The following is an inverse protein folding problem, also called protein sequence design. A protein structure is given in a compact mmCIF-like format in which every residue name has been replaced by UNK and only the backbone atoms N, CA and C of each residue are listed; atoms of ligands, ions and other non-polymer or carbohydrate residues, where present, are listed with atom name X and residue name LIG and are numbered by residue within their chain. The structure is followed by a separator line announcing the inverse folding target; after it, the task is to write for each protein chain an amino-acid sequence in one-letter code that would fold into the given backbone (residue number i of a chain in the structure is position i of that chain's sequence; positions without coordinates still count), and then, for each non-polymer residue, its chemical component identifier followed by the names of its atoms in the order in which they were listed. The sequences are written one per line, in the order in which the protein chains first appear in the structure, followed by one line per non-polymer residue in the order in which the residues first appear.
data_IF_173928941396
#
_entry.id   IF_173928941396
#
_cell.length_a   1.000
_cell.length_b   1.000
_cell.length_c   1.000
_cell.angle_alpha   90.00
_cell.angle_beta   90.00
_cell.angle_gamma   90.00
#
_symmetry.space_group_name_H-M   'P 1'
#
loop_
_entity.id
_entity.type
_entity.pdbx_description
1 polymer ?
#
# COMPACT_ATOMS: atom_id res chain seq x y z
N UNK A 1 67.60 11.91 18.90
CA UNK A 1 68.59 12.93 19.94
C UNK A 1 67.61 12.82 20.61
N UNK A 2 68.97 12.21 21.81
CA UNK A 2 69.81 12.35 22.73
C UNK A 2 68.46 13.80 24.16
N UNK A 3 68.61 13.37 24.99
CA UNK A 3 69.41 13.15 26.03
C UNK A 3 68.94 12.58 27.61
N UNK A 4 69.64 11.49 27.65
CA UNK A 4 69.98 11.20 29.06
C UNK A 4 70.25 12.00 29.95
N UNK A 5 70.14 12.41 31.07
CA UNK A 5 71.04 12.39 32.56
C UNK A 5 70.65 11.75 33.49
N UNK A 6 71.44 11.47 34.31
CA UNK A 6 72.08 10.61 35.36
C UNK A 6 72.13 11.20 36.57
N UNK A 7 72.32 11.29 37.54
CA UNK A 7 73.54 11.08 38.39
C UNK A 7 72.89 10.41 39.82
N UNK A 8 72.88 9.23 40.29
CA UNK A 8 74.07 9.36 41.78
C UNK A 8 74.39 10.26 43.14
N UNK A 9 74.59 9.58 44.20
CA UNK A 9 74.91 8.55 44.43
C UNK A 9 75.37 8.97 46.63
N UNK A 10 75.25 8.14 47.02
CA UNK A 10 76.07 7.51 47.80
C UNK A 10 76.19 8.52 49.13
N UNK A 11 76.56 8.10 50.77
CA UNK A 11 77.11 7.19 51.08
C UNK A 11 77.04 7.12 52.86
N UNK A 12 77.17 6.39 53.87
CA UNK A 12 77.96 5.29 54.66
C UNK A 12 77.87 6.93 55.78
N UNK A 13 77.40 6.39 57.09
CA UNK A 13 78.57 6.22 58.08
C UNK A 13 77.65 5.35 59.25
N UNK A 14 78.66 4.22 59.81
CA UNK A 14 78.34 3.64 61.28
C UNK A 14 78.52 4.49 62.37
N UNK A 15 77.86 3.99 63.27
CA UNK A 15 78.55 3.51 64.53
C UNK A 15 77.56 2.66 65.54
N UNK A 16 78.19 1.86 66.15
CA UNK A 16 77.66 1.00 67.26
C UNK A 16 77.69 1.71 68.63
N UNK A 17 76.98 0.65 69.31
CA UNK A 17 77.45 0.63 71.40
C UNK A 17 76.12 1.39 72.27
N UNK A 18 75.47 0.18 72.80
CA UNK A 18 74.93 0.31 74.02
C UNK A 18 73.70 -0.43 74.69
N UNK A 19 74.36 -1.71 75.06
CA UNK A 19 73.30 -2.45 76.16
C UNK A 19 72.65 -1.51 77.16
N UNK A 20 71.09 -1.84 77.35
CA UNK A 20 70.43 -2.05 78.49
C UNK A 20 69.20 -2.92 78.12
N UNK A 21 69.24 -3.98 78.70
CA UNK A 21 68.17 -4.69 79.04
C UNK A 21 67.15 -4.21 80.25
N UNK A 22 66.10 -4.05 80.03
CA UNK A 22 65.07 -3.91 80.32
C UNK A 22 63.92 -4.80 80.28
N UNK A 23 63.69 -5.75 81.33
CA UNK A 23 62.39 -6.58 81.01
C UNK A 23 61.07 -5.75 81.40
N UNK A 24 60.41 -5.01 80.46
CA UNK A 24 59.12 -4.84 80.58
C UNK A 24 58.29 -6.05 79.77
N UNK A 25 57.17 -6.69 80.43
CA UNK A 25 55.99 -7.20 80.35
C UNK A 25 55.29 -6.91 79.78
N UNK A 26 55.17 -6.71 78.27
CA UNK A 26 54.22 -5.83 77.79
C UNK A 26 53.34 -7.31 77.69
N UNK A 27 51.74 -6.50 78.11
CA UNK A 27 51.01 -7.14 77.46
C UNK A 27 50.66 -7.51 76.16
N UNK A 28 50.37 -8.44 75.76
CA UNK A 28 49.88 -8.75 73.86
C UNK A 28 48.83 -7.66 73.80
N UNK A 29 49.02 -6.29 73.28
CA UNK A 29 48.41 -5.22 72.86
C UNK A 29 47.89 -6.70 71.68
N UNK A 30 46.64 -6.72 71.97
CA UNK A 30 45.51 -7.52 71.02
C UNK A 30 45.07 -6.84 69.66
N UNK A 31 46.07 -6.55 68.95
CA UNK A 31 45.45 -6.04 67.71
C UNK A 31 44.30 -6.14 67.08
N UNK A 32 43.63 -5.28 67.39
CA UNK A 32 41.92 -5.45 66.94
C UNK A 32 42.13 -5.71 65.47
N UNK A 33 41.90 -6.91 65.26
CA UNK A 33 41.39 -7.74 63.72
C UNK A 33 40.72 -6.86 62.87
N UNK A 34 41.09 -5.77 62.03
CA UNK A 34 40.42 -5.26 61.30
C UNK A 34 39.45 -5.77 60.51
N UNK A 35 38.25 -5.29 60.33
CA UNK A 35 36.88 -6.08 59.20
C UNK A 35 38.16 -6.36 57.39
N UNK A 36 38.08 -7.37 57.27
CA UNK A 36 38.73 -7.75 55.81
C UNK A 36 38.59 -8.84 55.46
N UNK A 37 38.71 -8.61 53.96
CA UNK A 37 38.80 -9.93 53.11
C UNK A 37 40.21 -10.14 52.63
N UNK A 38 39.72 -11.83 52.91
CA UNK A 38 41.07 -12.48 52.67
C UNK A 38 41.41 -13.27 51.39
N UNK A 39 41.93 -13.53 50.66
CA UNK A 39 41.98 -14.56 49.71
C UNK A 39 42.70 -15.41 50.27
N UNK A 40 42.52 -17.20 49.93
CA UNK A 40 43.54 -17.99 50.54
C UNK A 40 42.78 -18.70 49.29
N UNK A 41 43.84 -19.64 48.65
CA UNK A 41 43.86 -20.25 47.13
C UNK A 41 43.11 -20.22 46.53
N UNK A 42 42.32 -18.71 45.84
CA UNK A 42 41.83 -18.30 45.26
C UNK A 42 40.24 -17.89 45.62
N UNK A 43 39.80 -18.37 46.71
CA UNK A 43 38.74 -18.35 47.52
C UNK A 43 38.80 -17.17 48.32
N UNK A 44 37.86 -15.94 47.99
CA UNK A 44 37.97 -14.51 49.26
C UNK A 44 36.87 -15.36 50.40
N UNK A 45 37.36 -14.83 51.79
CA UNK A 45 36.89 -15.35 52.86
C UNK A 45 36.40 -13.68 53.62
N UNK A 46 35.67 -13.37 54.29
CA UNK A 46 35.29 -11.89 54.85
C UNK A 46 35.50 -12.44 56.84
N UNK A 47 36.54 -11.62 57.12
CA UNK A 47 36.27 -11.97 58.69
C UNK A 47 36.00 -10.74 59.46
N UNK A 48 35.23 -10.64 60.38
CA UNK A 48 34.56 -9.79 60.82
C UNK A 48 35.60 -8.88 62.19
N UNK A 49 35.01 -8.03 63.24
CA UNK A 49 36.21 -7.21 63.70
C UNK A 49 36.74 -8.23 65.15
N UNK A 50 36.31 -9.36 65.64
CA UNK A 50 36.67 -10.49 66.15
C UNK A 50 37.11 -11.63 65.54
N UNK A 51 37.63 -11.54 64.23
CA UNK A 51 38.67 -12.36 63.53
C UNK A 51 37.38 -13.94 63.26
N UNK A 52 36.01 -13.64 63.24
CA UNK A 52 35.56 -14.52 63.73
C UNK A 52 34.93 -15.00 61.48
N UNK A 53 34.95 -16.04 60.98
CA UNK A 53 34.55 -15.73 59.57
C UNK A 53 33.10 -16.43 59.22
N UNK A 54 32.96 -15.32 58.41
CA UNK A 54 31.24 -14.71 57.96
C UNK A 54 30.71 -15.81 57.38
N UNK A 55 29.40 -16.52 57.47
CA UNK A 55 29.20 -17.46 56.65
C UNK A 55 27.70 -16.92 56.04
N UNK A 56 26.81 -17.52 54.79
CA UNK A 56 25.82 -16.61 54.93
C UNK A 56 25.42 -15.80 54.40
N UNK A 57 24.65 -14.57 54.71
CA UNK A 57 24.12 -13.32 54.33
C UNK A 57 24.95 -12.46 55.12
N UNK A 58 25.95 -11.84 54.89
CA UNK A 58 26.60 -10.50 55.38
C UNK A 58 25.92 -8.93 54.72
N UNK A 59 25.71 -7.76 55.69
CA UNK A 59 25.41 -6.84 55.17
C UNK A 59 26.58 -5.97 55.76
N UNK A 60 27.25 -4.94 55.10
CA UNK A 60 28.09 -4.29 55.59
C UNK A 60 27.24 -2.66 56.00
N UNK A 61 28.32 -2.52 56.75
CA UNK A 61 28.09 -0.87 57.23
C UNK A 61 27.43 0.00 56.80
N UNK A 62 28.08 0.22 55.24
CA UNK A 62 27.26 0.74 53.89
C UNK A 62 26.21 0.06 53.25
N UNK A 63 25.76 -0.66 54.05
CA UNK A 63 24.87 -1.60 53.15
C UNK A 63 24.69 -2.28 52.03
N UNK A 64 26.20 -2.71 51.58
CA UNK A 64 26.31 -3.63 50.65
C UNK A 64 26.24 -4.92 51.12
N UNK A 65 25.23 -5.89 50.53
CA UNK A 65 25.08 -7.45 51.06
C UNK A 65 25.91 -8.07 50.06
N UNK A 66 26.44 -9.32 51.11
CA UNK A 66 27.62 -9.85 50.45
C UNK A 66 26.79 -11.23 50.99
N UNK A 67 26.95 -12.71 50.07
CA UNK A 67 26.83 -14.23 50.09
C UNK A 67 27.62 -15.18 50.38
N UNK A 68 28.43 -15.54 51.61
CA UNK A 68 29.11 -16.47 51.63
C UNK A 68 28.94 -18.19 52.29
N UNK A 69 29.71 -18.82 51.40
CA UNK A 69 28.92 -20.36 51.58
C UNK A 69 28.07 -20.15 52.96
N UNK A 70 27.24 -21.15 53.58
CA UNK A 70 27.26 -21.31 54.65
C UNK A 70 27.72 -22.12 55.70
N UNK A 71 28.34 -23.32 54.98
CA UNK A 71 29.60 -24.47 55.30
C UNK A 71 30.78 -24.22 55.24
N UNK A 72 31.22 -23.23 54.28
CA UNK A 72 33.04 -23.11 54.60
C UNK A 72 33.20 -21.79 54.84
N UNK A 73 32.21 -20.90 54.76
CA UNK A 73 32.10 -19.53 54.51
C UNK A 73 32.88 -18.69 53.24
N UNK A 74 33.54 -19.37 51.85
CA UNK A 74 33.88 -18.61 50.94
C UNK A 74 32.84 -17.87 50.35
N UNK A 75 33.44 -16.90 49.42
CA UNK A 75 32.31 -16.24 48.79
C UNK A 75 31.96 -17.17 47.59
N UNK A 76 31.19 -16.95 46.99
CA UNK A 76 30.43 -17.11 45.95
C UNK A 76 30.14 -16.90 44.39
N UNK A 77 31.41 -16.56 43.86
CA UNK A 77 31.06 -16.20 42.66
C UNK A 77 29.61 -16.71 41.95
N UNK A 78 29.43 -15.74 40.51
CA UNK A 78 28.52 -16.44 39.56
C UNK A 78 27.11 -16.37 39.82
N UNK A 79 26.50 -16.75 39.73
CA UNK A 79 24.96 -17.07 39.59
C UNK A 79 24.48 -17.98 40.90
N UNK A 80 24.01 -17.68 41.74
CA UNK A 80 23.64 -18.64 42.53
C UNK A 80 22.12 -18.93 43.10
N UNK A 81 21.27 -19.34 43.96
CA UNK A 81 20.07 -19.98 44.01
C UNK A 81 20.12 -19.98 45.77
N UNK A 82 20.02 -18.81 46.29
CA UNK A 82 19.36 -18.79 47.54
C UNK A 82 17.93 -18.67 47.90
N UNK A 83 17.59 -19.42 49.19
CA UNK A 83 16.58 -19.17 49.74
C UNK A 83 15.46 -18.76 48.46
N UNK A 84 15.50 -19.87 47.33
CA UNK A 84 14.10 -19.92 46.53
C UNK A 84 14.88 -19.19 44.98
N UNK A 85 15.48 -17.55 45.38
CA UNK A 85 16.23 -16.49 44.33
C UNK A 85 17.22 -16.98 43.87
N UNK A 86 17.32 -16.89 42.97
CA UNK A 86 18.80 -16.81 42.04
C UNK A 86 19.09 -15.30 42.13
N UNK A 87 20.57 -15.09 42.77
CA UNK A 87 21.73 -13.77 42.47
C UNK A 87 22.67 -13.95 41.66
N UNK A 88 23.40 -13.03 41.80
CA UNK A 88 24.56 -12.80 41.02
C UNK A 88 25.41 -12.41 42.33
N UNK A 89 26.70 -12.81 42.16
CA UNK A 89 27.76 -12.43 43.38
C UNK A 89 28.97 -12.27 42.50
N UNK A 90 29.60 -11.27 43.03
CA UNK A 90 31.10 -10.82 42.46
C UNK A 90 32.22 -11.68 42.67
N UNK A 91 33.64 -11.63 42.34
CA UNK A 91 34.43 -12.62 43.04
C UNK A 91 34.49 -12.52 44.58
N UNK A 92 34.39 -11.50 45.40
CA UNK A 92 34.38 -11.42 46.84
C UNK A 92 32.78 -11.23 47.31
N UNK A 93 31.87 -11.97 46.64
CA UNK A 93 30.85 -12.17 47.70
C UNK A 93 29.80 -11.35 47.54
N UNK A 94 29.94 -9.65 46.71
CA UNK A 94 28.96 -9.12 46.63
C UNK A 94 27.98 -9.37 46.20
N UNK A 95 26.81 -8.64 46.33
CA UNK A 95 25.24 -8.85 45.82
C UNK A 95 25.27 -8.24 44.60
N UNK A 96 25.05 -8.33 42.90
CA UNK A 96 24.77 -7.62 42.59
C UNK A 96 23.71 -7.27 41.81
N UNK A 97 22.90 -6.04 41.92
CA UNK A 97 21.87 -5.53 41.41
C UNK A 97 21.60 -4.74 40.11
N UNK A 98 20.43 -4.15 39.65
CA UNK A 98 20.08 -3.61 38.88
C UNK A 98 21.33 -3.26 37.57
N UNK A 99 21.49 -4.89 36.92
CA UNK A 99 22.33 -4.65 35.73
C UNK A 99 22.43 -5.97 34.94
N UNK A 100 22.79 -5.99 34.10
CA UNK A 100 23.16 -7.10 33.20
C UNK A 100 24.41 -7.76 33.74
N UNK A 101 24.29 -9.21 34.10
CA UNK A 101 25.65 -9.42 34.69
C UNK A 101 26.08 -10.60 33.31
N UNK A 102 27.10 -11.44 33.04
CA UNK A 102 28.02 -12.52 32.50
C UNK A 102 28.32 -13.39 33.21
N UNK A 103 27.75 -15.02 33.11
CA UNK A 103 28.27 -16.24 34.23
C UNK A 103 28.30 -16.73 32.77
N UNK A 104 29.40 -17.52 32.98
CA UNK A 104 30.04 -19.08 32.19
C UNK A 104 29.61 -18.24 30.80
N UNK A 105 29.65 -17.01 30.29
CA UNK A 105 29.56 -16.56 28.63
C UNK A 105 28.06 -16.34 28.10
N UNK A 106 27.19 -16.13 29.63
CA UNK A 106 26.09 -16.13 29.10
C UNK A 106 25.52 -15.13 29.97
N UNK A 107 24.51 -14.40 29.52
CA UNK A 107 24.24 -13.18 29.74
C UNK A 107 23.09 -12.90 31.02
N UNK A 108 22.80 -12.38 31.90
CA UNK A 108 21.13 -12.34 32.72
C UNK A 108 21.39 -10.73 33.21
N UNK A 109 19.92 -10.75 33.49
CA UNK A 109 19.45 -9.46 34.26
C UNK A 109 18.94 -9.92 36.08
N UNK A 110 20.08 -8.77 36.76
CA UNK A 110 19.06 -8.79 38.03
C UNK A 110 18.64 -7.66 38.70
N UNK A 111 17.78 -8.00 39.27
CA UNK A 111 16.49 -6.97 39.41
C UNK A 111 16.92 -5.85 40.48
N UNK A 112 16.71 -4.66 40.96
CA UNK A 112 16.79 -3.94 42.16
C UNK A 112 17.04 -4.63 43.52
N UNK A 113 16.49 -5.90 43.51
CA UNK A 113 16.89 -6.51 45.05
C UNK A 113 17.49 -7.89 44.99
N UNK A 114 18.35 -8.00 43.61
CA UNK A 114 19.56 -8.29 43.13
C UNK A 114 18.84 -9.81 42.80
N UNK A 115 17.39 -10.35 42.58
CA UNK A 115 16.90 -11.46 41.88
C UNK A 115 17.35 -11.90 40.33
N UNK A 116 18.03 -12.58 40.03
CA UNK A 116 17.81 -13.30 38.58
C UNK A 116 16.21 -12.66 37.82
N UNK A 117 16.18 -12.36 36.63
CA UNK A 117 14.53 -12.00 35.91
C UNK A 117 14.96 -12.58 34.79
N UNK A 118 13.47 -13.28 34.46
CA UNK A 118 13.40 -13.66 33.19
C UNK A 118 11.92 -12.77 32.43
N UNK A 119 12.08 -13.25 31.12
CA UNK A 119 10.91 -12.70 30.29
C UNK A 119 10.79 -11.60 29.37
N UNK A 120 10.16 -10.71 29.37
CA UNK A 120 10.28 -9.08 28.95
C UNK A 120 10.47 -8.04 29.68
N UNK A 121 11.99 -6.91 29.63
CA UNK A 121 12.66 -6.76 30.45
C UNK A 121 13.25 -4.95 30.32
N UNK A 122 12.26 -4.16 30.28
CA UNK A 122 12.79 -2.48 30.10
C UNK A 122 13.67 -2.44 31.12
N UNK A 123 15.15 -2.02 30.50
CA UNK A 123 16.25 -1.61 30.91
C UNK A 123 16.89 0.14 30.58
N UNK A 124 16.44 1.00 31.30
CA UNK A 124 16.54 2.48 30.25
C UNK A 124 15.77 2.38 29.65
N UNK A 125 16.04 2.95 28.46
CA UNK A 125 15.57 3.41 26.91
C UNK A 125 14.84 1.85 26.51
N UNK A 126 15.64 0.79 26.44
CA UNK A 126 15.24 -0.30 25.71
C UNK A 126 14.74 -1.46 26.21
N UNK A 127 14.12 -1.90 25.75
CA UNK A 127 13.36 -3.55 26.00
C UNK A 127 14.29 -4.75 25.07
N UNK A 128 14.06 -5.50 26.31
CA UNK A 128 15.29 -7.14 26.17
C UNK A 128 14.58 -8.33 26.21
N UNK A 129 14.62 -9.04 26.07
CA UNK A 129 14.13 -10.53 26.38
C UNK A 129 14.84 -11.43 26.70
N UNK A 130 14.44 -12.49 28.16
CA UNK A 130 15.20 -13.21 28.59
C UNK A 130 14.72 -14.50 28.67
N UNK A 131 14.90 -15.83 28.30
CA UNK A 131 14.45 -16.67 28.13
C UNK A 131 13.69 -17.10 29.19
N UNK A 132 12.63 -17.45 29.59
CA UNK A 132 12.05 -17.50 30.42
C UNK A 132 12.38 -19.00 31.23
N UNK A 133 12.74 -19.94 30.97
CA UNK A 133 13.47 -21.07 31.68
C UNK A 133 15.05 -20.60 32.68
N UNK A 134 15.62 -20.01 31.29
CA UNK A 134 17.00 -20.03 31.87
C UNK A 134 17.36 -19.17 32.68
N UNK A 135 16.55 -17.76 32.18
CA UNK A 135 16.91 -16.22 32.22
C UNK A 135 18.15 -16.04 31.44
N UNK A 136 18.95 -16.69 30.33
CA UNK A 136 18.91 -16.08 29.38
C UNK A 136 19.05 -15.01 28.87
N UNK A 137 19.73 -13.77 28.25
CA UNK A 137 19.46 -12.87 27.49
C UNK A 137 19.48 -13.38 25.95
N UNK A 138 18.41 -12.95 25.39
CA UNK A 138 18.08 -13.61 23.68
C UNK A 138 18.86 -12.68 22.99
N UNK A 139 19.69 -13.06 22.50
CA UNK A 139 20.01 -12.99 20.77
C UNK A 139 19.59 -13.40 19.34
N UNK A 140 19.44 -12.58 18.46
CA UNK A 140 18.67 -12.78 17.28
C UNK A 140 17.84 -14.66 17.13
N UNK A 141 17.14 -13.99 17.72
CA UNK A 141 16.17 -14.92 19.04
C UNK A 141 14.77 -14.55 18.57
N UNK A 142 13.53 -15.15 18.38
CA UNK A 142 12.43 -14.87 18.78
C UNK A 142 12.03 -14.80 20.46
N UNK A 143 11.05 -13.74 20.89
CA UNK A 143 10.96 -14.12 22.43
C UNK A 143 9.33 -14.29 21.84
N UNK A 144 8.28 -14.93 22.56
CA UNK A 144 6.52 -14.83 22.62
C UNK A 144 6.69 -14.47 24.55
N UNK A 145 5.93 -13.89 24.47
CA UNK A 145 5.13 -13.59 25.93
C UNK A 145 4.20 -14.07 26.23
N UNK A 146 3.64 -14.45 27.89
CA UNK A 146 2.64 -14.81 28.55
C UNK A 146 1.40 -14.50 27.43
N UNK A 147 1.24 -13.25 26.95
CA UNK A 147 -0.15 -13.22 26.14
C UNK A 147 -0.18 -13.38 24.63
N UNK A 148 0.99 -14.47 24.64
CA UNK A 148 1.04 -14.56 22.93
C UNK A 148 1.55 -13.86 22.12
N UNK A 149 2.16 -12.53 22.54
CA UNK A 149 2.89 -11.56 21.49
C UNK A 149 4.45 -11.79 21.66
N UNK A 150 4.42 -11.59 20.06
CA UNK A 150 6.00 -12.11 19.57
C UNK A 150 6.65 -10.49 19.53
N UNK A 151 7.82 -10.90 19.88
CA UNK A 151 9.15 -9.75 19.97
C UNK A 151 10.42 -10.68 18.97
N UNK A 152 11.50 -9.55 18.69
CA UNK A 152 12.33 -10.54 18.50
C UNK A 152 13.67 -9.45 19.32
N UNK A 153 14.78 -10.64 19.48
CA UNK A 153 16.14 -9.89 20.28
C UNK A 153 17.08 -9.86 18.42
N UNK A 154 17.48 -8.62 18.45
CA UNK A 154 18.55 -8.35 17.50
C UNK A 154 20.31 -8.73 18.09
N UNK A 155 20.99 -8.46 16.89
CA UNK A 155 22.10 -8.61 17.39
C UNK A 155 22.68 -7.82 18.63
N UNK A 156 22.26 -6.68 18.50
CA UNK A 156 22.41 -5.67 20.15
C UNK A 156 21.51 -5.79 21.16
N UNK A 157 20.90 -7.60 21.28
CA UNK A 157 20.09 -7.96 22.22
C UNK A 157 19.21 -7.31 22.92
N UNK A 158 19.25 -5.82 22.34
CA UNK A 158 17.49 -5.45 22.13
C UNK A 158 16.67 -5.65 21.65
N UNK A 159 14.96 -5.55 21.81
CA UNK A 159 14.12 -6.26 21.32
C UNK A 159 14.53 -4.88 19.78
N UNK A 160 14.04 -5.50 18.72
CA UNK A 160 13.60 -4.74 17.72
C UNK A 160 12.66 -3.83 17.22
N UNK A 161 12.42 -2.52 16.66
CA UNK A 161 11.77 -1.69 16.24
C UNK A 161 11.70 -1.43 15.12
N UNK A 162 10.82 -0.91 14.64
CA UNK A 162 10.19 -0.55 13.21
C UNK A 162 10.44 -1.94 12.43
N UNK A 163 10.52 -1.63 11.09
CA UNK A 163 10.75 -2.33 10.06
C UNK A 163 11.88 -3.26 10.57
N UNK A 164 12.13 -4.85 10.67
CA UNK A 164 13.46 -5.62 10.44
C UNK A 164 13.09 -6.55 10.04
N UNK A 165 14.21 -7.17 9.60
CA UNK A 165 14.03 -8.95 8.66
C UNK A 165 15.23 -9.94 9.65
N UNK A 166 14.28 -10.55 10.74
CA UNK A 166 14.76 -11.16 11.28
C UNK A 166 15.31 -12.64 10.71
N UNK A 167 15.07 -12.66 9.63
CA UNK A 167 15.13 -13.93 7.94
C UNK A 167 14.99 -12.93 6.69
N UNK A 168 14.41 -13.78 5.79
CA UNK A 168 14.56 -13.52 4.44
C UNK A 168 13.10 -12.38 4.32
N UNK A 169 12.53 -11.80 5.28
CA UNK A 169 10.79 -11.82 5.20
C UNK A 169 11.03 -10.16 6.25
N UNK A 170 10.50 -9.14 5.42
CA UNK A 170 10.57 -7.88 5.96
C UNK A 170 9.11 -8.12 7.46
N UNK A 171 9.04 -7.63 8.54
CA UNK A 171 7.88 -7.56 9.44
C UNK A 171 8.20 -6.09 10.08
N UNK A 172 7.00 -5.71 10.82
CA UNK A 172 7.08 -4.25 11.47
C UNK A 172 6.63 -4.81 13.09
N UNK A 173 7.50 -3.98 13.77
CA UNK A 173 7.57 -4.51 15.23
C UNK A 173 7.40 -2.63 15.50
N UNK A 174 6.43 -2.69 16.76
CA UNK A 174 5.60 -1.19 17.08
C UNK A 174 7.05 -0.72 17.56
N UNK A 175 7.40 0.84 17.40
CA UNK A 175 8.38 1.55 17.92
C UNK A 175 8.72 1.56 20.00
N UNK A 176 7.53 1.73 20.65
CA UNK A 176 7.96 1.64 21.58
C UNK A 176 8.00 0.45 22.62
N UNK A 177 7.55 -0.87 22.31
CA UNK A 177 7.54 -1.91 23.01
C UNK A 177 8.35 -2.80 22.77
N UNK A 178 8.72 -3.21 20.60
CA UNK A 178 9.41 -4.16 20.34
C UNK A 178 8.35 -5.26 19.82
N UNK A 179 6.44 -4.64 19.78
CA UNK A 179 5.64 -6.07 19.79
C UNK A 179 5.38 -6.18 17.99
N UNK A 180 5.33 -7.35 17.41
CA UNK A 180 5.93 -8.06 16.01
C UNK A 180 3.70 -7.48 15.97
N UNK A 181 3.67 -7.13 14.75
CA UNK A 181 2.45 -6.32 14.32
C UNK A 181 2.10 -6.94 13.41
N UNK A 182 0.97 -7.30 13.16
CA UNK A 182 -0.04 -8.16 12.26
C UNK A 182 -1.05 -7.71 11.35
N UNK A 183 -2.19 -8.10 10.54
CA UNK A 183 -2.93 -7.57 9.49
C UNK A 183 -2.65 -6.33 9.23
N UNK A 184 -3.41 -5.73 9.03
CA UNK A 184 -3.49 -4.17 8.81
C UNK A 184 -2.46 -3.12 9.29
N UNK A 185 -2.11 -2.88 8.89
CA UNK A 185 -1.37 -1.74 9.57
C UNK A 185 -1.17 -0.09 8.84
N UNK A 186 -1.14 1.01 9.36
CA UNK A 186 -1.16 2.58 8.50
C UNK A 186 0.25 3.21 9.37
N UNK A 187 1.61 3.27 8.32
CA UNK A 187 3.01 3.36 8.73
C UNK A 187 3.36 4.42 8.27
N UNK A 188 3.64 5.72 8.63
CA UNK A 188 4.02 6.97 7.89
C UNK A 188 3.08 6.78 6.89
N UNK A 189 1.74 6.82 6.95
CA UNK A 189 0.46 7.57 5.93
C UNK A 189 0.46 6.27 4.36
N UNK A 190 1.57 5.37 4.82
CA UNK A 190 1.30 4.29 3.76
C UNK A 190 0.39 3.16 4.56
N UNK A 191 -0.13 2.41 4.06
CA UNK A 191 -0.94 1.04 4.10
C UNK A 191 -0.52 0.05 4.01
N UNK A 192 0.22 -1.22 4.94
CA UNK A 192 0.66 -2.36 4.36
C UNK A 192 -0.10 -3.51 5.42
N UNK A 193 0.45 -4.50 4.88
CA UNK A 193 -1.03 -5.62 5.11
C UNK A 193 0.48 -6.74 5.87
N UNK A 194 0.22 -7.27 6.94
CA UNK A 194 1.32 -8.41 7.26
C UNK A 194 0.90 -9.66 7.60
N UNK A 195 1.00 -10.72 7.32
CA UNK A 195 0.30 -11.74 7.47
C UNK A 195 0.02 -12.17 9.24
N UNK A 196 -1.50 -12.81 9.37
CA UNK A 196 -1.87 -12.70 10.66
C UNK A 196 -1.12 -13.71 11.83
N UNK A 197 -0.67 -14.91 10.81
CA UNK A 197 0.19 -15.84 11.72
C UNK A 197 1.78 -15.54 12.06
N UNK A 198 2.41 -15.22 10.39
CA UNK A 198 3.93 -14.68 10.63
C UNK A 198 4.30 -13.73 10.76
N UNK A 199 3.74 -12.21 10.65
CA UNK A 199 4.06 -11.20 10.51
C UNK A 199 4.81 -10.41 9.65
N UNK A 200 4.64 -11.58 8.22
CA UNK A 200 5.18 -11.22 7.27
C UNK A 200 4.81 -10.69 6.14
N UNK A 201 5.09 -9.01 6.01
CA UNK A 201 4.66 -8.28 5.09
C UNK A 201 4.70 -8.84 3.61
N UNK A 202 3.56 -8.26 2.81
CA UNK A 202 3.00 -9.30 1.65
C UNK A 202 3.84 -7.76 0.81
N UNK A 203 4.87 -8.22 -0.20
CA UNK A 203 5.43 -7.02 -1.15
C UNK A 203 5.29 -7.90 -2.66
N UNK A 204 5.13 -6.85 -3.20
CA UNK A 204 5.08 -6.84 -4.98
C UNK A 204 3.95 -8.48 -5.32
N UNK A 205 3.25 -8.09 -4.87
CA UNK A 205 2.08 -9.36 -4.70
C UNK A 205 0.39 -8.43 -4.85
N UNK A 206 -0.38 -8.99 -5.84
CA UNK A 206 -1.81 -9.69 -5.30
C UNK A 206 -2.44 -10.08 -3.78
N UNK A 207 -3.13 -9.98 -3.47
CA UNK A 207 -3.48 -10.34 -2.09
C UNK A 207 -4.77 -10.19 -2.11
N UNK A 208 -5.57 -11.77 -2.06
CA UNK A 208 -7.57 -11.96 -1.78
C UNK A 208 -7.70 -12.16 -0.66
N UNK A 209 -8.39 -10.93 -0.19
CA UNK A 209 -8.78 -10.94 1.56
C UNK A 209 -9.97 -11.24 1.50
N UNK A 210 -11.35 -12.51 2.06
CA UNK A 210 -12.42 -12.72 1.16
C UNK A 210 -12.42 -12.13 -0.27
N UNK A 211 -13.54 -11.31 0.20
CA UNK A 211 -13.43 -10.98 -1.49
C UNK A 211 -13.16 -10.03 -1.89
N UNK A 212 -12.03 -9.45 -1.56
CA UNK A 212 -11.55 -8.42 -1.87
C UNK A 212 -10.25 -8.12 -2.10
N UNK A 213 -9.50 -7.54 -3.01
CA UNK A 213 -9.08 -7.81 -3.54
C UNK A 213 -7.81 -6.92 -3.34
N UNK A 214 -6.36 -7.06 -3.19
CA UNK A 214 -5.46 -5.61 -3.27
C UNK A 214 -3.94 -5.82 -3.81
N UNK A 215 -3.53 -4.91 -4.68
CA UNK A 215 -1.96 -5.33 -4.88
C UNK A 215 -0.92 -4.56 -3.64
N UNK A 216 0.38 -4.76 -3.60
CA UNK A 216 0.78 -4.03 -2.69
C UNK A 216 2.42 -4.06 -3.82
N UNK A 217 3.19 -2.89 -3.53
CA UNK A 217 4.48 -2.51 -4.33
C UNK A 217 5.63 -3.76 -3.47
N UNK A 218 7.03 -3.23 -4.21
CA UNK A 218 8.14 -3.84 -3.42
C UNK A 218 8.35 -3.85 -2.29
N UNK A 219 8.23 -2.02 -1.99
CA UNK A 219 8.41 -1.88 -0.32
C UNK A 219 6.75 -2.23 0.68
N UNK A 220 6.03 -2.81 0.07
CA UNK A 220 4.82 -3.23 1.15
C UNK A 220 3.62 -2.49 0.77
N UNK A 221 4.43 -1.70 0.33
CA UNK A 221 3.03 -0.48 0.34
C UNK A 221 1.82 -0.63 -0.54
N UNK A 222 0.11 -0.56 -0.03
CA UNK A 222 -0.59 -0.89 -0.67
C UNK A 222 -0.79 -0.05 -1.88
N UNK A 223 -1.33 -0.19 -2.77
CA UNK A 223 -1.48 0.64 -4.28
C UNK A 223 -2.68 1.35 -4.08
N UNK A 224 -2.78 2.40 -4.52
CA UNK A 224 -3.82 3.59 -4.54
C UNK A 224 -4.24 4.22 -5.58
N UNK A 225 -5.18 4.24 -6.19
CA UNK A 225 -5.31 5.35 -7.60
C UNK A 225 -4.44 5.26 -8.64
N UNK A 226 -4.38 3.98 -8.97
CA UNK A 226 -2.18 3.47 -9.17
C UNK A 226 -2.84 1.93 -10.29
N UNK A 227 -2.08 1.98 -11.41
CA UNK A 227 -2.26 0.63 -12.44
C UNK A 227 -0.70 0.14 -11.31
N UNK A 228 -1.23 -1.26 -11.43
CA UNK A 228 0.06 -1.96 -10.98
C UNK A 228 0.48 -2.95 -11.73
N UNK A 229 1.45 -3.63 -12.24
CA UNK A 229 1.77 -4.65 -13.27
C UNK A 229 2.70 -5.40 -12.52
N UNK A 230 1.51 -6.40 -12.11
CA UNK A 230 2.51 -7.89 -10.90
C UNK A 230 2.26 -9.09 -11.85
N UNK A 231 2.97 -10.08 -11.74
CA UNK A 231 3.75 -10.83 -12.52
C UNK A 231 2.84 -11.27 -13.98
N UNK A 232 3.91 -10.37 -14.63
CA UNK A 232 3.09 -9.78 -16.34
C UNK A 232 1.39 -9.46 -16.13
N UNK A 233 0.51 -9.31 -15.20
CA UNK A 233 -0.54 -8.93 -15.48
C UNK A 233 -0.59 -7.61 -15.10
N UNK A 234 -1.76 -6.97 -15.67
CA UNK A 234 -2.08 -5.31 -14.86
C UNK A 234 -3.46 -5.06 -14.37
N UNK A 235 -3.25 -4.55 -13.26
CA UNK A 235 -4.55 -4.18 -12.47
C UNK A 235 -4.69 -3.14 -11.97
N UNK A 236 -5.91 -2.24 -11.27
CA UNK A 236 -5.92 -1.14 -11.25
C UNK A 236 -6.56 -1.05 -9.79
N UNK A 237 -5.68 -0.37 -8.80
CA UNK A 237 -6.12 -0.42 -7.55
C UNK A 237 -6.89 1.36 -7.66
N UNK A 238 -8.21 1.00 -6.64
CA UNK A 238 -9.24 2.01 -6.70
C UNK A 238 -8.36 3.55 -5.47
N UNK A 239 -9.18 4.08 -5.16
CA UNK A 239 -8.80 5.37 -4.18
C UNK A 239 -9.06 4.39 -2.84
N UNK A 240 -9.76 3.54 -2.68
CA UNK A 240 -9.49 2.48 -1.14
C UNK A 240 -9.07 1.87 -1.25
N UNK A 241 -8.03 1.35 -2.30
CA UNK A 241 -7.18 0.29 -2.55
C UNK A 241 -7.57 -1.47 -3.35
N UNK A 242 -9.10 -1.34 -3.16
CA UNK A 242 -9.47 -2.41 -3.84
C UNK A 242 -9.49 -2.66 -5.37
N UNK A 243 -8.73 -3.29 -6.24
CA UNK A 243 -9.00 -3.43 -7.43
C UNK A 243 -10.15 -3.46 -8.21
N UNK A 244 -10.38 -2.84 -8.91
CA UNK A 244 -11.27 -2.30 -9.77
C UNK A 244 -11.28 -3.92 -10.47
N UNK A 245 -13.07 -4.05 -11.01
CA UNK A 245 -13.69 -5.68 -12.07
C UNK A 245 -14.57 -4.79 -12.52
N UNK A 246 -14.81 -5.75 -14.03
CA UNK A 246 -15.63 -4.74 -14.98
C UNK A 246 -14.83 -3.85 -15.78
N UNK A 247 -16.03 -3.00 -16.31
CA UNK A 247 -15.95 -1.43 -16.98
C UNK A 247 -15.17 -0.51 -15.95
N UNK A 248 -14.42 0.38 -16.32
CA UNK A 248 -13.28 1.12 -15.56
C UNK A 248 -13.49 2.16 -16.42
N UNK A 249 -13.89 3.48 -16.35
CA UNK A 249 -13.34 4.76 -16.61
C UNK A 249 -12.42 5.64 -15.89
N UNK A 250 -11.46 5.93 -16.62
CA UNK A 250 -10.29 6.91 -16.19
C UNK A 250 -9.91 7.60 -16.79
N UNK A 251 -10.08 8.88 -16.96
CA UNK A 251 -9.23 9.94 -17.53
C UNK A 251 -9.95 9.74 -19.34
N UNK A 252 -11.27 10.02 -19.26
CA UNK A 252 -11.92 9.83 -20.56
C UNK A 252 -11.64 8.26 -20.98
N UNK A 253 -10.60 7.70 -21.19
CA UNK A 253 -10.70 6.25 -21.50
C UNK A 253 -11.48 4.87 -20.65
N UNK A 254 -12.42 3.68 -21.45
CA UNK A 254 -12.95 2.74 -21.20
C UNK A 254 -11.82 1.65 -21.06
N UNK A 255 -11.93 1.01 -19.83
CA UNK A 255 -10.96 -0.13 -20.23
C UNK A 255 -12.20 -1.68 -19.66
N UNK A 256 -11.49 -2.48 -19.53
CA UNK A 256 -12.47 -3.85 -18.51
C UNK A 256 -11.42 -4.64 -18.10
N UNK A 257 -11.54 -4.88 -16.93
CA UNK A 257 -10.79 -6.08 -15.82
C UNK A 257 -11.81 -7.04 -15.61
N UNK A 258 -11.39 -8.40 -15.64
CA UNK A 258 -11.63 -9.82 -15.60
C UNK A 258 -11.99 -9.80 -13.95
N UNK A 259 -12.96 -10.89 -13.47
CA UNK A 259 -12.81 -11.08 -12.13
C UNK A 259 -12.07 -11.47 -11.36
N UNK A 260 -10.90 -11.59 -11.89
CA UNK A 260 -9.84 -11.06 -11.12
C UNK A 260 -9.32 -10.43 -10.94
N UNK A 261 -9.77 -8.96 -11.72
CA UNK A 261 -9.42 -7.88 -11.88
C UNK A 261 -7.74 -7.43 -12.57
N UNK A 262 -7.72 -8.45 -13.75
CA UNK A 262 -6.63 -8.40 -14.43
C UNK A 262 -7.51 -7.45 -15.66
N UNK A 263 -6.41 -6.40 -16.51
CA UNK A 263 -6.98 -5.42 -17.83
C UNK A 263 -6.88 -6.51 -18.62
N UNK A 264 -8.37 -6.62 -19.07
CA UNK A 264 -7.97 -7.18 -20.66
C UNK A 264 -7.68 -6.15 -21.76
N UNK A 265 -7.32 -7.16 -23.08
CA UNK A 265 -6.92 -6.65 -24.46
C UNK A 265 -7.71 -7.90 -25.11
N UNK A 266 -7.69 -6.90 -26.50
CA UNK A 266 -8.34 -7.91 -27.52
C UNK A 266 -9.83 -8.08 -27.64
N UNK A 267 -10.65 -9.10 -28.18
CA UNK A 267 -11.73 -9.12 -28.01
C UNK A 267 -12.39 -9.87 -26.67
N UNK A 268 -13.30 -8.92 -26.22
CA UNK A 268 -14.33 -9.09 -24.91
C UNK A 268 -15.45 -9.24 -25.23
N UNK A 269 -16.35 -9.86 -24.37
CA UNK A 269 -17.86 -9.83 -24.34
C UNK A 269 -18.32 -9.63 -22.93
N UNK A 270 -19.11 -8.63 -23.11
CA UNK A 270 -19.64 -8.33 -22.01
C UNK A 270 -21.33 -7.51 -22.21
N UNK A 271 -21.73 -7.97 -21.27
CA UNK A 271 -24.02 -7.81 -21.44
C UNK A 271 -24.12 -8.05 -23.34
N UNK A 272 -23.71 -9.51 -23.07
CA UNK A 272 -24.25 -10.05 -24.35
C UNK A 272 -23.31 -9.16 -26.00
N UNK A 273 -22.78 -8.41 -25.79
CA UNK A 273 -22.04 -7.53 -26.78
C UNK A 273 -20.46 -7.85 -27.36
N UNK A 274 -19.97 -7.83 -28.18
CA UNK A 274 -18.56 -7.71 -27.95
C UNK A 274 -18.02 -6.54 -27.94
N UNK A 275 -16.64 -6.49 -27.39
CA UNK A 275 -15.88 -5.37 -27.79
C UNK A 275 -14.33 -5.40 -27.88
N UNK A 276 -13.40 -4.17 -28.40
CA UNK A 276 -12.00 -4.51 -28.89
C UNK A 276 -11.56 -3.24 -28.06
N UNK A 277 -10.38 -4.18 -27.61
CA UNK A 277 -9.49 -3.59 -26.19
C UNK A 277 -8.22 -3.74 -26.89
N UNK A 278 -7.68 -2.34 -26.88
CA UNK A 278 -6.70 -1.96 -27.87
C UNK A 278 -4.98 -2.53 -27.31
N UNK A 279 -4.22 -3.56 -28.11
CA UNK A 279 -3.74 -4.78 -27.45
C UNK A 279 -2.54 -4.15 -26.49
N UNK A 280 -1.88 -2.87 -26.88
CA UNK A 280 -1.28 -2.61 -25.81
C UNK A 280 -1.55 -1.53 -24.62
N UNK A 281 -2.69 -1.09 -25.01
CA UNK A 281 -3.19 -0.06 -23.61
C UNK A 281 -3.95 -0.73 -23.11
N UNK A 282 -5.38 -1.55 -23.77
CA UNK A 282 -6.10 -1.93 -23.06
C UNK A 282 -7.98 -0.90 -23.32
N UNK A 283 -7.34 0.42 -23.86
CA UNK A 283 -8.22 0.69 -24.21
C UNK A 283 -9.36 0.72 -25.31
N UNK A 284 -10.44 0.76 -24.69
CA UNK A 284 -11.45 0.15 -25.80
C UNK A 284 -11.33 1.33 -26.97
N UNK A 285 -11.62 0.49 -28.07
CA UNK A 285 -11.93 0.85 -29.71
C UNK A 285 -13.21 1.62 -29.68
N UNK A 286 -13.61 2.85 -30.17
CA UNK A 286 -14.71 3.04 -30.67
C UNK A 286 -14.40 3.70 -32.15
N UNK A 287 -15.80 3.60 -32.74
CA UNK A 287 -16.10 4.24 -33.97
C UNK A 287 -14.82 3.94 -35.03
N UNK A 288 -14.23 2.93 -35.24
CA UNK A 288 -13.11 2.30 -36.15
C UNK A 288 -12.90 0.98 -36.45
N UNK A 289 -12.43 0.36 -37.53
CA UNK A 289 -12.23 -0.46 -37.90
C UNK A 289 -11.07 -1.19 -36.93
N UNK A 290 -11.18 -2.20 -36.34
CA UNK A 290 -10.17 -2.93 -35.23
C UNK A 290 -9.46 -3.82 -36.45
N UNK A 291 -9.88 -4.49 -37.23
CA UNK A 291 -9.20 -5.39 -38.43
C UNK A 291 -10.12 -4.98 -39.91
N UNK A 292 -9.82 -6.07 -40.71
CA UNK A 292 -10.48 -5.76 -42.13
C UNK A 292 -11.34 -6.06 -41.66
N UNK A 293 -12.22 -6.87 -40.89
CA UNK A 293 -13.48 -7.52 -40.74
C UNK A 293 -14.74 -6.99 -39.95
N UNK A 294 -14.18 -6.45 -38.80
CA UNK A 294 -14.86 -6.06 -37.75
C UNK A 294 -14.63 -4.24 -37.43
N UNK A 295 -15.95 -3.91 -37.63
CA UNK A 295 -15.98 -2.62 -36.96
C UNK A 295 -16.78 -1.98 -35.79
N UNK A 296 -16.38 -1.61 -35.04
CA UNK A 296 -16.84 -0.85 -33.48
C UNK A 296 -16.90 0.41 -33.73
N UNK A 297 -18.60 0.39 -32.99
CA UNK A 297 -19.42 1.09 -33.16
C UNK A 297 -18.98 2.82 -32.22
N UNK A 298 -19.78 3.67 -31.92
CA UNK A 298 -19.97 4.58 -30.92
C UNK A 298 -20.04 4.07 -29.44
N UNK A 299 -20.50 3.38 -29.19
CA UNK A 299 -20.52 2.34 -28.12
C UNK A 299 -19.35 1.46 -27.73
N UNK A 300 -18.30 1.36 -28.47
CA UNK A 300 -17.18 0.26 -28.77
C UNK A 300 -17.91 -0.68 -28.82
N UNK A 301 -19.16 -1.23 -29.31
CA UNK A 301 -19.53 -2.54 -29.30
C UNK A 301 -19.29 -3.23 -31.18
N UNK A 302 -18.84 -4.41 -31.22
CA UNK A 302 -18.67 -4.66 -32.38
C UNK A 302 -20.26 -4.48 -33.33
N UNK A 303 -20.23 -3.63 -34.49
CA UNK A 303 -21.46 -4.13 -35.56
C UNK A 303 -21.36 -5.25 -36.64
N UNK A 304 -22.07 -6.22 -36.52
CA UNK A 304 -21.83 -7.34 -37.68
C UNK A 304 -22.31 -6.72 -38.96
N UNK A 305 -21.87 -7.13 -39.84
CA UNK A 305 -21.65 -7.05 -41.44
C UNK A 305 -21.76 -5.63 -41.91
N UNK A 306 -20.62 -4.51 -40.94
CA UNK A 306 -20.74 -2.97 -40.92
C UNK A 306 -19.68 -2.85 -42.58
N UNK A 307 -20.91 -2.38 -42.98
CA UNK A 307 -20.29 -1.64 -44.71
C UNK A 307 -20.00 -0.60 -44.05
N UNK A 308 -18.48 0.15 -44.89
CA UNK A 308 -18.45 1.80 -44.90
C UNK A 308 -19.09 2.26 -46.23
N UNK A 309 -20.32 2.64 -45.02
CA UNK A 309 -21.13 3.84 -45.64
C UNK A 309 -21.05 4.86 -46.19
N UNK A 310 -20.51 5.59 -46.79
CA UNK A 310 -19.73 6.31 -47.24
C UNK A 310 -20.40 7.50 -47.21
N UNK A 311 -21.43 7.73 -45.92
CA UNK A 311 -22.14 9.19 -45.70
C UNK A 311 -21.28 10.09 -44.92
N UNK A 312 -21.92 10.94 -45.59
CA UNK A 312 -21.31 12.43 -44.96
C UNK A 312 -22.14 12.86 -44.00
N UNK A 313 -21.51 14.14 -43.35
CA UNK A 313 -21.72 14.82 -42.31
C UNK A 313 -22.93 15.84 -43.04
N UNK A 314 -24.16 15.68 -42.72
CA UNK A 314 -25.12 16.65 -43.14
C UNK A 314 -24.98 18.38 -43.51
N UNK A 315 -24.36 18.68 -42.67
CA UNK A 315 -24.25 20.09 -42.34
C UNK A 315 -22.55 20.39 -42.98
N UNK A 316 -22.51 21.57 -42.90
CA UNK A 316 -21.32 22.42 -43.00
C UNK A 316 -20.28 21.72 -41.81
N UNK A 317 -19.02 21.37 -42.08
CA UNK A 317 -18.06 21.13 -40.73
C UNK A 317 -17.80 21.77 -39.43
N UNK A 318 -18.14 23.31 -39.66
CA UNK A 318 -18.01 24.04 -38.87
C UNK A 318 -19.45 23.73 -37.59
N UNK A 319 -20.11 23.36 -38.04
CA UNK A 319 -21.51 22.93 -37.59
C UNK A 319 -21.37 21.49 -37.22
N UNK A 320 -20.75 21.22 -35.99
CA UNK A 320 -20.08 19.75 -35.39
C UNK A 320 -20.44 19.47 -33.79
N UNK A 321 -20.90 20.60 -33.44
CA UNK A 321 -21.58 20.54 -31.79
C UNK A 321 -22.89 19.24 -31.96
N UNK A 322 -22.98 18.56 -31.29
CA UNK A 322 -23.84 17.46 -30.74
C UNK A 322 -24.76 18.04 -29.69
N UNK A 323 -26.12 18.31 -29.80
CA UNK A 323 -26.43 18.85 -28.44
C UNK A 323 -27.53 18.08 -27.64
N UNK A 324 -27.87 16.74 -28.40
CA UNK A 324 -28.67 15.41 -27.98
C UNK A 324 -27.90 14.34 -28.46
N UNK A 325 -28.02 13.27 -27.88
CA UNK A 325 -27.33 12.09 -28.62
C UNK A 325 -28.71 11.19 -28.62
N UNK A 326 -28.31 10.13 -29.69
CA UNK A 326 -28.95 8.85 -29.55
C UNK A 326 -29.68 8.00 -28.53
N UNK A 327 -30.66 8.12 -27.82
CA UNK A 327 -30.91 6.69 -27.30
C UNK A 327 -31.56 7.77 -25.93
N UNK A 328 -31.90 6.52 -24.52
CA UNK A 328 -31.80 7.31 -23.56
C UNK A 328 -32.18 8.94 -22.60
N UNK A 329 -32.57 9.89 -22.94
CA UNK A 329 -32.74 11.18 -22.53
C UNK A 329 -33.75 11.66 -21.37
N UNK A 330 -33.46 12.45 -20.43
CA UNK A 330 -34.75 13.79 -19.86
C UNK A 330 -34.67 14.01 -21.19
N UNK A 331 -36.72 14.47 -21.18
CA UNK A 331 -37.09 14.93 -22.31
C UNK A 331 -36.61 16.28 -22.16
N UNK A 332 -36.30 17.17 -23.33
CA UNK A 332 -35.82 18.87 -23.18
C UNK A 332 -36.79 19.48 -22.65
N UNK A 333 -38.31 19.39 -23.02
CA UNK A 333 -39.54 19.80 -23.17
C UNK A 333 -40.45 19.48 -23.31
N UNK A 334 -41.61 20.53 -22.66
CA UNK A 334 -43.08 19.20 -23.09
C UNK A 334 -42.97 18.80 -24.39
N UNK A 335 -43.83 17.32 -24.75
CA UNK A 335 -44.01 17.01 -25.75
C UNK A 335 -42.64 16.20 -26.52
N UNK A 336 -41.65 16.39 -25.79
CA UNK A 336 -39.96 15.46 -26.53
C UNK A 336 -39.58 14.30 -25.79
N UNK A 337 -39.70 13.36 -26.66
CA UNK A 337 -39.17 11.72 -26.42
C UNK A 337 -38.44 11.71 -25.32
N UNK A 338 -38.50 11.09 -23.63
CA UNK A 338 -37.40 10.61 -23.43
C UNK A 338 -36.54 9.53 -23.76
N UNK A 339 -36.90 8.92 -25.48
CA UNK A 339 -35.57 8.23 -26.25
C UNK A 339 -35.45 8.72 -27.41
N UNK A 340 -34.39 9.54 -27.25
CA UNK A 340 -33.92 10.38 -28.33
C UNK A 340 -33.41 8.70 -29.78
N UNK A 341 -34.37 9.01 -31.21
CA UNK A 341 -34.42 8.02 -32.03
C UNK A 341 -33.36 8.44 -33.47
N UNK A 342 -32.97 9.98 -33.04
CA UNK A 342 -31.33 10.18 -33.98
C UNK A 342 -30.30 11.02 -32.97
N UNK A 343 -29.80 12.18 -33.63
CA UNK A 343 -28.59 13.29 -32.97
C UNK A 343 -29.10 14.87 -33.56
N UNK A 344 -29.30 15.11 -32.51
CA UNK A 344 -30.03 16.43 -32.70
C UNK A 344 -27.93 17.90 -32.96
N UNK A 345 -28.27 18.33 -34.13
CA UNK A 345 -26.47 19.13 -34.35
C UNK A 345 -26.93 20.37 -34.67
N UNK A 346 -26.70 21.10 -33.88
CA UNK A 346 -26.40 22.43 -33.03
C UNK A 346 -26.21 23.82 -34.75
N UNK A 347 -26.99 24.45 -35.12
CA UNK A 347 -26.48 24.92 -36.40
C UNK A 347 -27.63 26.23 -35.93
N UNK A 348 -26.95 27.26 -36.61
CA UNK A 348 -28.05 28.66 -37.33
C UNK A 348 -29.27 28.55 -37.99
N UNK A 349 -30.48 28.43 -37.68
CA UNK A 349 -31.96 28.53 -38.45
C UNK A 349 -30.79 29.47 -40.38
N UNK A 350 -31.50 28.78 -41.06
CA UNK A 350 -31.02 28.87 -42.65
C UNK A 350 -29.56 28.35 -42.75
N UNK A 351 -29.10 27.59 -42.10
CA UNK A 351 -28.25 26.91 -42.19
C UNK A 351 -28.42 25.72 -43.32
N UNK A 352 -27.66 25.67 -44.71
CA UNK A 352 -27.69 24.22 -45.42
C UNK A 352 -27.50 22.97 -44.66
N UNK A 353 -28.55 22.08 -45.39
CA UNK A 353 -28.84 20.71 -44.97
C UNK A 353 -28.36 19.87 -46.41
N UNK A 354 -27.50 18.74 -45.89
CA UNK A 354 -26.80 18.35 -47.49
C UNK A 354 -28.08 16.74 -47.54
N UNK A 355 -28.02 16.12 -48.03
CA UNK A 355 -28.26 14.69 -48.09
C UNK A 355 -26.55 14.09 -47.47
N UNK A 356 -27.09 12.82 -46.85
CA UNK A 356 -25.95 12.25 -46.23
C UNK A 356 -25.04 11.04 -47.55
N UNK A 357 -26.39 10.84 -48.27
CA UNK A 357 -25.58 9.79 -49.34
C UNK A 357 -26.15 9.65 -50.43
N UNK A 358 -26.49 9.40 -51.16
CA UNK A 358 -27.01 9.05 -53.22
C UNK A 358 -28.51 8.50 -52.25
N UNK A 359 -29.59 9.00 -53.09
CA UNK A 359 -30.93 8.21 -52.46
C UNK A 359 -31.52 8.34 -52.88
N UNK A 360 -32.83 8.37 -52.91
CA UNK A 360 -34.60 8.75 -53.61
C UNK A 360 -35.67 9.72 -52.38
N UNK A 361 -35.86 10.52 -52.22
CA UNK A 361 -36.75 11.07 -51.34
C UNK A 361 -37.88 9.93 -51.74
N UNK A 362 -38.30 9.46 -50.30
CA UNK A 362 -38.82 8.81 -49.95
C UNK A 362 -40.38 9.59 -49.45
N UNK A 363 -39.92 10.64 -48.54
CA UNK A 363 -41.07 11.23 -47.68
C UNK A 363 -40.54 12.91 -48.05
N UNK A 364 -41.36 13.68 -48.43
CA UNK A 364 -41.00 15.16 -47.84
C UNK A 364 -42.32 16.32 -47.77
N UNK A 365 -42.84 16.42 -46.44
CA UNK A 365 -43.79 16.90 -45.71
C UNK A 365 -43.84 18.68 -45.00
N UNK A 366 -44.49 19.04 -45.50
CA UNK A 366 -44.53 20.46 -44.03
C UNK A 366 -45.06 20.34 -43.13
N UNK A 367 -44.87 20.61 -41.70
CA UNK A 367 -45.48 20.41 -40.90
C UNK A 367 -45.91 19.20 -40.05
N UNK A 368 -45.49 18.32 -40.25
CA UNK A 368 -45.39 17.08 -40.07
C UNK A 368 -45.53 16.77 -38.36
N UNK A 369 -46.12 17.15 -37.61
CA UNK A 369 -46.56 17.13 -36.19
C UNK A 369 -45.06 17.17 -35.50
N UNK A 370 -44.95 16.52 -34.62
CA UNK A 370 -43.25 16.78 -33.78
C UNK A 370 -41.96 16.60 -34.77
N UNK A 371 -42.13 16.31 -35.67
CA UNK A 371 -40.53 16.48 -36.79
C UNK A 371 -40.39 17.95 -37.61
N UNK A 372 -41.57 18.58 -37.50
CA UNK A 372 -41.78 19.81 -38.35
C UNK A 372 -42.11 19.82 -39.64
N UNK A 373 -41.13 20.33 -40.61
CA UNK A 373 -41.03 19.96 -42.01
C UNK A 373 -39.90 19.65 -42.13
N UNK A 374 -39.72 18.19 -42.72
CA UNK A 374 -39.13 16.70 -42.72
C UNK A 374 -38.83 16.18 -44.06
N UNK A 375 -37.96 15.26 -44.69
CA UNK A 375 -37.50 14.87 -45.57
C UNK A 375 -37.14 13.52 -45.26
N UNK A 376 -37.69 12.52 -45.82
CA UNK A 376 -36.88 11.37 -45.65
C UNK A 376 -35.70 10.77 -47.16
N UNK A 377 -34.70 10.50 -46.99
CA UNK A 377 -34.20 9.80 -48.17
C UNK A 377 -33.87 8.24 -47.60
N UNK A 378 -34.45 7.51 -48.83
CA UNK A 378 -34.06 6.13 -49.25
C UNK A 378 -33.02 5.58 -49.66
N UNK A 379 -31.81 5.19 -49.19
CA UNK A 379 -30.43 4.89 -49.96
C UNK A 379 -30.73 3.56 -49.86
N UNK A 380 -29.32 3.08 -50.92
CA UNK A 380 -29.09 1.84 -51.25
C UNK A 380 -29.34 0.70 -49.57
N UNK A 381 -29.27 -0.56 -50.22
CA UNK A 381 -29.74 -1.54 -48.80
C UNK A 381 -30.45 -0.92 -47.64
N UNK A 382 -31.80 -0.23 -48.12
CA UNK A 382 -33.12 -0.30 -47.32
C UNK A 382 -32.74 0.77 -46.00
N UNK A 383 -32.05 1.91 -46.05
CA UNK A 383 -31.47 2.64 -45.08
C UNK A 383 -32.57 3.86 -45.00
N UNK A 384 -32.95 4.38 -45.01
CA UNK A 384 -33.37 5.59 -44.70
C UNK A 384 -32.64 6.42 -43.50
N UNK A 385 -32.47 7.83 -44.18
CA UNK A 385 -32.10 9.13 -43.68
C UNK A 385 -32.93 9.86 -43.21
N UNK A 386 -33.57 10.87 -42.55
CA UNK A 386 -34.51 11.75 -41.63
C UNK A 386 -33.79 12.86 -40.97
N UNK A 387 -34.49 14.06 -42.17
CA UNK A 387 -33.92 15.40 -41.87
C UNK A 387 -34.90 16.15 -41.55
N UNK A 388 -35.19 16.41 -40.00
CA UNK A 388 -36.48 16.99 -39.17
C UNK A 388 -35.85 18.62 -38.46
N UNK A 389 -36.96 19.29 -38.51
CA UNK A 389 -37.05 20.51 -37.85
C UNK A 389 -36.86 21.76 -39.13
N UNK A 390 -36.56 21.31 -40.36
CA UNK A 390 -36.42 22.33 -41.51
C UNK A 390 -37.21 23.67 -41.80
N UNK A 391 -36.59 24.59 -41.69
CA UNK A 391 -36.96 26.25 -42.01
C UNK A 391 -37.53 25.97 -43.72
N UNK A 392 -37.06 25.27 -44.46
CA UNK A 392 -37.33 25.65 -45.90
C UNK A 392 -37.18 23.95 -46.23
N UNK A 393 -37.58 23.74 -47.29
CA UNK A 393 -36.57 22.43 -48.27
C UNK A 393 -35.68 22.77 -49.34
N UNK A 394 -35.41 22.72 -50.12
CA UNK A 394 -34.34 23.37 -51.22
C UNK A 394 -35.15 23.26 -52.78
N UNK A 395 -34.96 24.21 -53.13
CA UNK A 395 -36.36 24.42 -54.23
C UNK A 395 -36.54 22.98 -55.59
N UNK A 396 -37.15 22.74 -55.97
CA UNK A 396 -37.55 21.68 -56.55
C UNK A 396 -37.95 20.21 -56.81
N UNK A 397 -37.23 19.97 -54.57
CA UNK A 397 -37.56 18.73 -54.37
C UNK A 397 -38.63 18.54 -54.33
N UNK A 398 -39.30 16.70 -54.29
CA UNK A 398 -40.85 16.06 -54.10
C UNK A 398 -40.36 14.86 -53.94
N UNK A 399 -41.54 14.05 -53.40
CA UNK A 399 -41.09 12.68 -53.26
C UNK A 399 -40.77 12.45 -54.78
N UNK A 400 -39.85 11.10 -54.73
CA UNK A 400 -39.53 10.61 -55.95
C UNK A 400 -38.13 11.12 -56.49
N UNK A 401 -37.73 12.21 -56.11
CA UNK A 401 -36.43 13.21 -56.51
C UNK A 401 -35.24 12.21 -56.20
N UNK A 402 -34.21 12.01 -57.15
CA UNK A 402 -33.42 11.42 -57.07
C UNK A 402 -32.22 12.63 -55.97
N UNK A 403 -31.55 11.89 -55.24
CA UNK A 403 -30.55 13.15 -55.20
C UNK A 403 -28.71 12.26 -54.72
N UNK A 404 -28.10 12.91 -54.98
CA UNK A 404 -26.87 12.73 -54.76
C UNK A 404 -26.46 13.22 -53.36
N UNK A 405 -25.23 12.28 -52.97
CA UNK A 405 -24.19 13.08 -51.98
C UNK A 405 -23.68 14.14 -51.68
N UNK A 406 -24.49 15.04 -51.22
CA UNK A 406 -23.86 16.09 -50.88
C UNK A 406 -24.31 17.25 -51.24
N UNK A 407 -25.68 16.46 -52.18
CA UNK A 407 -26.72 17.66 -52.70
C UNK A 407 -27.82 18.48 -51.84
N UNK A 408 -27.84 20.07 -52.27
CA UNK A 408 -28.27 20.65 -50.97
C UNK A 408 -30.35 19.89 -50.77
N UNK A 409 -30.28 19.67 -50.07
CA UNK A 409 -32.08 19.42 -49.55
C UNK A 409 -32.66 20.00 -48.79
N UNK A 410 -32.40 21.13 -48.04
CA UNK A 410 -32.99 22.58 -46.86
C UNK A 410 -32.60 22.72 -46.41
N UNK A 411 -32.52 23.70 -45.44
CA UNK A 411 -31.80 24.33 -44.47
C UNK A 411 -32.42 24.24 -42.89
N UNK A 412 -31.99 24.08 -41.84
CA UNK A 412 -31.58 24.52 -40.95
C UNK A 412 -33.05 25.06 -40.05
N UNK A 413 -33.90 24.37 -39.21
CA UNK A 413 -35.06 25.49 -38.91
C UNK A 413 -35.13 25.21 -37.07
N UNK A 414 -36.64 25.46 -37.15
CA UNK A 414 -37.09 25.18 -35.42
C UNK A 414 -38.26 24.86 -35.48
N UNK A 415 -38.71 24.43 -36.45
CA UNK A 415 -40.22 23.84 -37.06
C UNK A 415 -40.43 22.52 -36.11
N UNK A 416 -41.88 21.87 -35.41
CA UNK A 416 -42.12 20.91 -35.03
C UNK A 416 -41.86 21.14 -33.75
N UNK A 417 -41.91 20.06 -32.96
CA UNK A 417 -41.48 20.02 -31.25
C UNK A 417 -39.64 20.49 -31.39
N UNK A 418 -39.58 21.59 -31.38
CA UNK A 418 -38.26 21.73 -31.25
C UNK A 418 -38.10 22.85 -30.34
N UNK A 419 -36.68 22.96 -29.68
CA UNK A 419 -36.49 24.05 -28.23
C UNK A 419 -35.48 25.02 -28.72
N UNK A 420 -34.83 25.05 -30.19
CA UNK A 420 -33.82 25.98 -30.57
C UNK A 420 -33.45 25.37 -32.10
N UNK A 421 -32.83 26.59 -32.65
CA UNK A 421 -32.71 26.25 -34.05
C UNK A 421 -31.08 24.68 -34.36
N UNK A 422 -31.44 23.78 -35.00
CA UNK A 422 -30.80 22.35 -34.79
C UNK A 422 -31.18 21.50 -36.40
N UNK A 423 -30.66 20.78 -36.93
CA UNK A 423 -30.88 19.79 -37.51
C UNK A 423 -30.84 18.59 -36.56
N UNK A 424 -31.96 18.01 -36.53
CA UNK A 424 -32.36 16.69 -36.12
C UNK A 424 -32.19 15.34 -37.53
N UNK A 425 -31.18 14.36 -37.15
CA UNK A 425 -30.83 13.86 -38.00
C UNK A 425 -30.76 12.04 -37.90
N UNK A 426 -32.25 11.15 -37.70
CA UNK A 426 -31.99 10.07 -37.41
C UNK A 426 -31.67 9.02 -38.99
N UNK A 427 -31.67 7.80 -38.52
CA UNK A 427 -31.06 6.94 -39.48
C UNK A 427 -32.12 5.25 -39.02
N UNK A 428 -32.90 5.16 -39.89
CA UNK A 428 -33.52 3.89 -39.94
C UNK A 428 -32.84 2.61 -41.01
N UNK A 429 -32.49 1.50 -40.15
CA UNK A 429 -31.72 0.53 -40.95
C UNK A 429 -33.19 -0.24 -40.54
N UNK A 430 -33.86 -1.20 -41.82
CA UNK A 430 -34.48 -2.39 -41.51
C UNK A 430 -35.68 -2.12 -40.84
N UNK A 431 -36.52 -0.73 -40.62
CA UNK A 431 -37.59 -0.30 -39.57
C UNK A 431 -37.02 -0.23 -38.55
N UNK A 432 -35.50 0.02 -38.10
CA UNK A 432 -35.43 0.55 -36.52
C UNK A 432 -34.78 2.01 -36.86
N UNK A 433 -35.11 2.45 -35.97
CA UNK A 433 -33.87 3.61 -35.80
C UNK A 433 -32.53 3.18 -34.87
N UNK A 434 -31.32 3.60 -35.82
CA UNK A 434 -29.71 3.33 -35.31
C UNK A 434 -29.53 4.61 -35.18
N UNK A 435 -28.33 4.41 -34.02
CA UNK A 435 -27.52 5.72 -33.95
C UNK A 435 -27.02 6.70 -35.29
N UNK A 436 -26.82 7.59 -35.66
CA UNK A 436 -26.18 8.24 -37.11
C UNK A 436 -24.91 8.16 -36.69
N UNK A 437 -24.37 8.33 -35.52
CA UNK A 437 -22.87 8.30 -35.58
C UNK A 437 -21.96 6.86 -36.09
N UNK A 438 -22.75 5.86 -36.03
CA UNK A 438 -22.51 4.54 -36.85
C UNK A 438 -22.41 4.76 -38.19
N UNK A 439 -22.89 5.89 -39.00
CA UNK A 439 -22.97 5.63 -40.32
C UNK A 439 -22.51 7.08 -40.76
N UNK A 440 -22.63 8.21 -40.24
CA UNK A 440 -22.18 9.65 -40.61
C UNK A 440 -20.49 9.86 -39.37
N UNK A 441 -19.46 9.80 -39.93
CA UNK A 441 -18.27 10.68 -39.37
C UNK A 441 -18.10 11.98 -39.07
N UNK A 442 -18.45 12.36 -37.47
CA UNK A 442 -18.19 13.79 -37.69
C UNK A 442 -17.21 14.53 -37.72
N UNK A 443 -17.38 15.61 -37.97
CA UNK A 443 -15.69 16.41 -38.82
C UNK A 443 -15.26 16.52 -37.36
N UNK A 444 -13.62 16.65 -37.72
CA UNK A 444 -12.22 16.78 -36.85
C UNK A 444 -12.75 18.16 -36.15
N UNK A 445 -12.37 18.92 -34.96
CA UNK A 445 -12.40 20.04 -34.60
C UNK A 445 -11.28 21.09 -34.73
#
# INVERSE_FOLDING_TARGET
MKKKVSFSGAVICFLIVGFLTMCLSAAPVQAATARQFVNHNGSYYYYDSSGKKIKGWYTSPAGARYYFDPVTGAAKPGLHRVNGKTYYFTERGLMVRNKIVTDHGKRYYVDKNGWRRAGRIRIGRNWYAFDRKTGVQLRNAWFTDTDGSRYYAGNRYSLVQGFYRPDSYYRYFRPYDGKMLTGWQTIDGYRYLFNNRTGVRYDLQKVTLQKNMYCFNRQGRMYRNHWATLGGKTYYAQNNGLLATGWLNLDGNSYYLNRAGERKTGWITSGGKKYYLAPSTGILKKNCWVDAKHYVGNDGAWIPNYKDRDFRWPLNPKNRTITSYFGPRKAPGPGASTYHKGIDIAAKSGEPIYAVADGTISLIRHNNGGAGNHIQITHADGIVSEYMHQSKFAPGLKQGSKVKKGQLIGYVGNTGTSFGAHLHLGIIENGVHKDPLNYVTRPAG
#
